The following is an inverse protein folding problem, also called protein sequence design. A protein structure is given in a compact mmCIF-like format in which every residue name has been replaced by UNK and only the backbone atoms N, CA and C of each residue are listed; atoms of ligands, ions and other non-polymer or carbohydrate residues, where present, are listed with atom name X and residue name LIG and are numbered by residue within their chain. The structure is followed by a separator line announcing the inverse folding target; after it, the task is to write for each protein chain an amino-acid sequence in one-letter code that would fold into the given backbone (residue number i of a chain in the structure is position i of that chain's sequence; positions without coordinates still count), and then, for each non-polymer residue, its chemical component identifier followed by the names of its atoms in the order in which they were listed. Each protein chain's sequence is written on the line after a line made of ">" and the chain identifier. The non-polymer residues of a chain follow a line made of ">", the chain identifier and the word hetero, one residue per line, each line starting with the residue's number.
data_IF_876042075059
#
_entry.id   IF_876042075059
#
_cell.length_a   1.000
_cell.length_b   1.000
_cell.length_c   1.000
_cell.angle_alpha   90.00
_cell.angle_beta   90.00
_cell.angle_gamma   90.00
#
_symmetry.space_group_name_H-M   'P 1'
#
loop_
_entity.id
_entity.type
_entity.pdbx_description
1 polymer ?
#
# COMPACT_ATOMS: atom_id res chain seq x y z
N UNK A 1 6.79 6.33 7.94
CA UNK A 1 7.89 5.10 9.01
C UNK A 1 8.12 4.41 7.80
N UNK A 2 9.55 3.98 7.38
CA UNK A 2 10.02 3.61 5.95
C UNK A 2 9.92 1.70 6.41
N UNK A 3 9.80 0.87 5.36
CA UNK A 3 10.11 -0.36 5.64
C UNK A 3 11.22 -0.49 5.88
N UNK A 4 11.31 -1.47 7.17
CA UNK A 4 12.50 -2.48 7.31
C UNK A 4 13.43 -2.98 6.32
N UNK A 5 14.53 -3.07 6.05
CA UNK A 5 15.26 -3.65 5.08
C UNK A 5 15.00 -5.27 5.08
N UNK A 6 15.14 -6.39 6.28
CA UNK A 6 14.28 -7.58 7.18
C UNK A 6 12.97 -7.46 5.90
N UNK A 7 12.01 -6.89 5.99
CA UNK A 7 11.10 -6.90 5.52
C UNK A 7 11.28 -7.34 3.84
N UNK A 8 11.95 -6.54 3.32
CA UNK A 8 12.28 -6.05 1.88
C UNK A 8 12.80 -7.66 1.67
N UNK A 9 14.26 -7.55 1.93
CA UNK A 9 14.69 -9.18 1.49
C UNK A 9 13.53 -10.29 1.85
N UNK A 10 12.78 -10.41 2.92
CA UNK A 10 11.89 -11.63 2.99
C UNK A 10 11.04 -11.89 2.18
N UNK A 11 10.38 -10.62 1.38
CA UNK A 11 9.44 -10.18 0.98
C UNK A 11 9.94 -10.60 -0.76
N UNK A 12 10.93 -10.47 -0.94
CA UNK A 12 11.95 -10.75 -1.86
C UNK A 12 11.87 -12.58 -2.36
N UNK A 13 11.82 -13.06 -1.70
CA UNK A 13 12.56 -14.46 -1.21
C UNK A 13 11.28 -15.19 -1.30
N UNK A 14 10.20 -14.85 0.08
CA UNK A 14 8.62 -15.44 -0.64
C UNK A 14 7.52 -14.40 -0.66
N UNK A 15 7.44 -13.53 -1.90
CA UNK A 15 6.77 -12.96 -2.02
C UNK A 15 5.21 -12.95 -1.49
N UNK A 16 4.63 -13.91 -2.07
CA UNK A 16 3.18 -14.89 -1.78
C UNK A 16 3.11 -14.96 0.03
N UNK A 17 3.99 -16.07 0.34
CA UNK A 17 4.28 -16.19 1.60
C UNK A 17 3.96 -14.69 2.69
N UNK A 18 5.14 -13.89 2.34
CA UNK A 18 4.90 -12.56 3.04
C UNK A 18 3.71 -12.04 2.97
N UNK A 19 3.64 -11.73 1.90
CA UNK A 19 2.28 -10.71 1.60
C UNK A 19 0.77 -11.86 2.76
N UNK A 20 0.29 -13.34 2.14
CA UNK A 20 -0.60 -13.92 2.65
C UNK A 20 -0.02 -13.65 4.16
N UNK A 21 0.78 -13.71 5.21
CA UNK A 21 1.30 -13.62 6.52
C UNK A 21 0.83 -12.21 6.83
N UNK A 22 1.12 -10.80 6.15
CA UNK A 22 1.04 -9.65 6.54
C UNK A 22 -1.22 -9.03 6.00
N UNK A 23 -0.75 -9.73 4.95
CA UNK A 23 -2.45 -8.82 4.72
C UNK A 23 -3.67 -10.31 4.89
N UNK A 24 -3.56 -11.37 5.09
CA UNK A 24 -4.71 -12.03 5.08
C UNK A 24 -5.88 -11.63 5.93
N UNK A 25 -5.33 -11.16 7.21
CA UNK A 25 -6.19 -10.57 8.29
C UNK A 25 -7.19 -9.53 7.94
N UNK A 26 -6.80 -8.66 6.95
CA UNK A 26 -6.99 -7.33 6.39
C UNK A 26 -7.64 -7.56 4.96
N UNK A 27 -7.56 -8.54 4.37
CA UNK A 27 -8.11 -8.63 3.17
C UNK A 27 -9.53 -7.99 2.97
N UNK A 28 -10.24 -8.22 3.71
CA UNK A 28 -11.87 -7.88 3.67
C UNK A 28 -12.17 -6.45 3.49
N UNK A 29 -10.99 -5.96 4.40
CA UNK A 29 -10.86 -4.10 4.33
C UNK A 29 -9.92 -3.67 3.22
N UNK A 30 -8.96 -4.57 2.49
CA UNK A 30 -8.49 -4.22 1.30
C UNK A 30 -9.34 -4.46 -0.06
N UNK A 31 -10.94 -4.31 0.17
CA UNK A 31 -11.57 -4.46 -0.99
C UNK A 31 -12.24 -2.67 -1.32
N UNK A 32 -12.17 -2.00 -0.63
CA UNK A 32 -12.81 -0.73 -0.88
C UNK A 32 -12.08 0.25 -0.18
N UNK A 33 -11.87 1.50 -0.86
CA UNK A 33 -11.52 2.49 0.30
C UNK A 33 -12.27 2.76 1.68
N UNK A 34 -13.50 3.20 1.10
CA UNK A 34 -14.35 2.89 2.94
C UNK A 34 -14.00 1.98 3.61
N UNK A 35 -13.54 0.79 3.39
CA UNK A 35 -13.52 -0.06 4.57
C UNK A 35 -12.44 -0.05 4.62
N UNK A 36 -11.03 0.27 4.24
CA UNK A 36 -9.91 0.93 4.91
C UNK A 36 -9.61 2.03 5.12
N UNK A 37 -11.09 3.21 5.09
CA UNK A 37 -10.94 4.38 5.96
C UNK A 37 -11.13 3.96 7.11
N UNK A 38 -12.11 2.88 7.57
CA UNK A 38 -12.91 2.45 8.42
C UNK A 38 -11.69 1.59 9.87
N UNK A 39 -10.72 1.55 9.31
CA UNK A 39 -9.70 0.70 9.82
C UNK A 39 -9.14 1.79 10.63
N UNK A 40 -8.66 1.22 12.85
CA UNK A 40 -7.32 1.99 13.26
C UNK A 40 -6.03 2.65 12.12
N UNK A 41 -5.87 3.94 12.56
CA UNK A 41 -4.75 4.71 11.91
C UNK A 41 -3.50 3.35 12.20
N UNK A 42 -3.09 2.80 13.24
CA UNK A 42 -1.97 2.05 13.46
C UNK A 42 -1.97 0.81 12.43
N UNK A 43 -3.43 0.32 11.94
CA UNK A 43 -3.49 -0.84 11.07
C UNK A 43 -3.34 -0.47 9.60
N UNK A 44 -4.03 0.95 9.07
CA UNK A 44 -3.51 1.63 7.45
C UNK A 44 -2.32 1.68 7.55
N UNK A 45 -1.04 2.36 8.36
CA UNK A 45 0.11 2.63 8.88
C UNK A 45 0.85 1.11 8.86
N UNK A 46 0.66 0.00 9.30
CA UNK A 46 0.67 -1.32 8.45
C UNK A 46 0.76 -1.56 7.35
N UNK A 47 -0.56 -1.30 6.50
CA UNK A 47 -0.51 -1.26 5.21
C UNK A 47 0.17 -0.22 4.31
N UNK A 48 0.20 0.95 4.70
CA UNK A 48 1.15 1.57 4.32
C UNK A 48 2.62 1.19 4.41
N UNK A 49 3.13 0.78 5.04
CA UNK A 49 4.36 -0.12 4.77
C UNK A 49 5.06 -1.07 4.28
N UNK A 50 3.48 -1.82 4.24
CA UNK A 50 3.50 -3.16 3.50
C UNK A 50 3.49 -2.69 2.03
N UNK A 51 2.53 -1.67 1.66
CA UNK A 51 2.49 -1.18 0.12
C UNK A 51 3.93 -0.34 -0.71
N UNK A 52 4.74 0.39 0.47
CA UNK A 52 5.80 0.76 0.51
C UNK A 52 6.91 -0.04 0.04
N UNK A 53 6.89 -1.56 1.30
CA UNK A 53 7.98 -2.02 0.61
C UNK A 53 7.66 -3.06 -1.10
N UNK A 54 6.37 -3.23 -1.12
CA UNK A 54 5.87 -3.72 -2.10
C UNK A 54 6.36 -2.80 -3.72
N UNK A 55 6.05 -1.74 -3.40
CA UNK A 55 6.69 -0.34 -4.58
C UNK A 55 8.07 -0.92 -4.53
N UNK A 56 9.15 -0.65 -3.76
CA UNK A 56 9.88 -0.85 -3.87
C UNK A 56 10.70 -2.31 -4.76
N UNK A 57 9.98 -3.36 -3.67
CA UNK A 57 10.57 -4.89 -4.19
C UNK A 57 9.79 -5.02 -6.26
N UNK A 58 9.01 -4.52 -6.21
CA UNK A 58 8.41 -4.16 -7.73
C UNK A 58 9.36 -3.34 -8.32
N UNK A 59 10.00 -2.30 -8.45
CA UNK A 59 10.95 -1.35 -8.88
C UNK A 59 12.22 -2.22 -9.19
N UNK A 60 12.76 -2.53 -7.78
CA UNK A 60 14.27 -3.32 -8.11
C UNK A 60 14.25 -4.18 -8.49
N UNK A 61 12.96 -5.36 -8.43
CA UNK A 61 13.10 -6.69 -8.63
C UNK A 61 11.71 -7.02 -9.61
N UNK A 62 11.05 -6.11 -10.18
CA UNK A 62 10.08 -6.65 -10.97
C UNK A 62 9.08 -8.01 -10.84
N UNK A 63 9.02 -8.17 -9.40
CA UNK A 63 8.56 -9.66 -8.75
C UNK A 63 6.77 -9.96 -9.37
N UNK A 64 6.20 -8.14 -9.25
CA UNK A 64 5.17 -8.50 -10.01
C UNK A 64 4.86 -8.62 -11.62
N UNK A 65 5.90 -9.06 -12.39
CA UNK A 65 6.20 -9.62 -13.80
C UNK A 65 5.84 -10.62 -14.38
N UNK A 66 6.08 -11.24 -12.86
CA UNK A 66 5.54 -12.86 -13.23
C UNK A 66 4.39 -13.29 -12.93
N UNK A 67 3.55 -13.59 -14.46
CA UNK A 67 2.28 -14.30 -14.21
C UNK A 67 1.81 -14.78 -12.38
N UNK A 68 2.35 -15.82 -12.04
CA UNK A 68 2.26 -16.96 -11.59
C UNK A 68 2.51 -16.28 -9.51
N UNK A 69 2.71 -14.87 -9.77
CA UNK A 69 3.25 -14.04 -8.48
C UNK A 69 1.48 -13.39 -8.44
N UNK A 70 1.06 -12.94 -9.37
CA UNK A 70 -0.35 -12.18 -9.61
C UNK A 70 -1.42 -12.69 -9.37
N UNK A 71 -1.33 -14.15 -9.53
CA UNK A 71 -2.28 -15.10 -9.00
C UNK A 71 -2.53 -15.08 -7.60
N UNK A 72 -3.64 -15.05 -7.28
CA UNK A 72 -4.14 -14.94 -5.80
C UNK A 72 -2.86 -15.65 -4.90
N UNK A 73 -2.72 -14.92 -3.89
CA UNK A 73 -2.95 -14.01 -2.71
C UNK A 73 -2.55 -12.22 -3.26
N UNK A 74 -1.78 -12.37 -3.90
CA UNK A 74 -1.24 -10.95 -4.15
C UNK A 74 -1.72 -10.01 -5.60
N UNK A 75 -1.80 -9.05 -4.00
CA UNK A 75 -2.62 -7.96 -4.81
C UNK A 75 -1.85 -7.19 -5.76
N UNK A 76 -1.94 -6.09 -7.22
CA UNK A 76 -1.05 -5.68 -7.43
C UNK A 76 -0.77 -4.80 -6.76
N UNK A 77 0.90 -4.15 -7.14
CA UNK A 77 1.17 -3.02 -6.66
C UNK A 77 0.50 -1.77 -6.78
N UNK A 78 0.43 -1.73 -7.92
CA UNK A 78 -0.99 -0.22 -8.27
C UNK A 78 -1.86 -0.39 -7.88
N UNK A 79 -2.56 -1.73 -7.74
CA UNK A 79 -4.00 -1.41 -7.13
C UNK A 79 -3.75 -1.41 -5.64
N UNK A 80 -2.88 -1.83 -4.64
CA UNK A 80 -2.69 -1.54 -3.80
C UNK A 80 -2.46 -0.25 -3.01
N UNK A 81 -1.87 0.76 -4.10
CA UNK A 81 -1.50 2.11 -4.00
C UNK A 81 -1.96 2.75 -4.48
N UNK A 82 -3.39 2.81 -5.30
CA UNK A 82 -4.43 3.40 -5.10
C UNK A 82 -5.40 3.20 -4.12
N UNK A 83 -5.97 2.00 -3.68
CA UNK A 83 -6.36 1.26 -2.51
C UNK A 83 -5.89 2.42 -1.41
N UNK A 84 -4.63 2.78 -0.72
CA UNK A 84 -4.33 3.17 -0.09
C UNK A 84 -4.43 4.78 0.16
N UNK A 85 -4.08 5.56 -0.71
CA UNK A 85 -4.20 6.70 -1.19
C UNK A 85 -5.85 7.08 -1.40
N UNK A 86 -6.72 6.39 -1.90
CA UNK A 86 -8.32 7.11 -1.69
C UNK A 86 -8.47 6.58 -0.36
N UNK A 87 -8.22 5.52 0.18
CA UNK A 87 -8.64 5.18 1.53
C UNK A 87 -7.81 6.43 2.72
N UNK A 88 -6.54 6.47 2.66
CA UNK A 88 -6.33 8.15 3.58
C UNK A 88 -6.78 8.90 3.45
N UNK A 89 -7.40 9.62 1.64
CA UNK A 89 -8.27 10.52 1.53
C UNK A 89 -9.70 10.72 2.16
N UNK A 90 -10.09 9.80 2.10
CA UNK A 90 -11.74 9.28 2.71
C UNK A 90 -11.72 9.03 4.85
N UNK A 91 -10.36 8.54 4.70
CA UNK A 91 -10.59 8.70 6.57
C UNK A 91 -9.95 9.96 7.13
N UNK A 92 -9.23 10.78 6.29
CA UNK A 92 -8.50 12.09 6.59
C UNK A 92 -10.35 13.29 6.40
N UNK A 93 -10.93 12.70 5.41
CA UNK A 93 -12.47 13.85 4.91
C UNK A 93 -11.75 15.02 4.43
N UNK A 94 -10.55 15.03 3.67
CA UNK A 94 -10.39 16.09 2.42
C UNK A 94 -10.88 15.82 1.02
N UNK A 95 -10.58 16.94 0.51
CA UNK A 95 -10.93 17.04 -0.95
C UNK A 95 -9.47 17.12 -1.74
N UNK A 96 -9.03 15.77 -2.50
CA UNK A 96 -7.80 15.78 -3.31
C UNK A 96 -8.09 15.41 -4.41
N UNK A 97 -6.77 15.75 -5.26
CA UNK A 97 -6.89 14.77 -6.23
C UNK A 97 -5.83 13.38 -6.11
N UNK A 98 -7.21 12.19 -6.31
CA UNK A 98 -6.40 11.14 -5.98
C UNK A 98 -5.48 10.80 -7.40
N UNK A 99 -5.88 11.26 -8.30
CA UNK A 99 -5.07 10.59 -9.63
C UNK A 99 -3.80 11.01 -9.64
N UNK A 100 -3.52 12.00 -9.06
CA UNK A 100 -2.19 13.26 -9.15
C UNK A 100 -1.49 12.27 -8.05
N UNK A 101 -2.32 12.26 -6.68
CA UNK A 101 -1.33 11.65 -5.51
C UNK A 101 -0.74 10.36 -5.83
N UNK A 102 -1.65 9.18 -6.72
CA UNK A 102 -1.41 8.19 -6.86
C UNK A 102 -0.13 7.91 -7.87
N UNK A 103 -0.35 9.21 -8.64
CA UNK A 103 0.91 9.02 -10.08
C UNK A 103 2.19 9.95 -8.68
N UNK A 104 2.29 10.57 -8.18
CA UNK A 104 3.39 11.36 -7.11
C UNK A 104 3.99 10.07 -5.88
N UNK A 105 2.93 9.09 -6.00
CA UNK A 105 3.33 8.35 -5.26
C UNK A 105 4.14 6.93 -5.78
N UNK A 106 4.33 6.84 -6.90
CA UNK A 106 4.87 6.30 -7.53
C UNK A 106 6.55 6.60 -7.39
N UNK A 107 6.67 7.46 -7.11
CA UNK A 107 7.80 8.27 -7.41
C UNK A 107 8.87 8.46 -5.86
N UNK A 108 7.58 9.61 -5.34
CA UNK A 108 7.70 10.03 -3.88
C UNK A 108 8.01 9.21 -2.86
N UNK A 109 6.71 8.08 -2.77
CA UNK A 109 6.95 7.18 -1.10
C UNK A 109 5.29 7.27 -1.17
N UNK A 110 4.68 5.94 -0.68
CA UNK A 110 3.40 5.92 -0.20
C UNK A 110 3.52 6.88 1.35
N UNK A 111 4.59 6.74 2.39
CA UNK A 111 4.51 7.73 3.25
C UNK A 111 4.57 8.58 3.35
N UNK A 112 5.04 9.32 2.46
CA UNK A 112 5.19 11.06 1.81
C UNK A 112 3.61 11.72 1.92
N UNK A 113 3.46 10.75 0.69
CA UNK A 113 2.24 11.16 0.35
C UNK A 113 0.77 11.01 1.36
N UNK A 114 0.93 10.09 2.09
CA UNK A 114 -0.12 9.80 3.12
C UNK A 114 0.27 10.92 4.67
N UNK A 115 1.69 11.00 4.79
CA UNK A 115 1.45 11.98 5.49
C UNK A 115 0.86 13.91 5.38
N UNK A 116 0.96 13.83 3.87
CA UNK A 116 0.79 14.71 3.07
C UNK A 116 -0.71 14.83 3.55
N UNK A 117 -1.70 14.09 3.16
CA UNK A 117 -3.00 13.88 2.83
C UNK A 117 -3.45 13.82 4.34
N UNK A 118 -2.46 13.57 5.57
CA UNK A 118 -3.08 13.57 6.37
C UNK A 118 -2.85 14.97 7.66
N UNK A 119 -1.82 15.78 6.81
CA UNK A 119 -2.08 17.42 7.77
C UNK A 119 -2.75 18.18 6.73
N UNK A 120 -3.66 17.83 5.43
CA UNK A 120 -4.03 18.62 4.75
C UNK A 120 -5.50 19.41 5.75
N UNK A 121 -5.45 20.46 5.34
CA UNK A 121 -7.17 21.21 6.06
C UNK A 121 -7.94 20.45 5.92
N UNK A 122 -9.12 20.40 6.23
CA UNK A 122 -10.40 19.61 5.67
C UNK A 122 -11.47 20.66 5.37
#
# INVERSE_FOLDING_TARGET
>A
MIPDDSLIALAREHPRGTERRTLLALRDWLQTPARYAALPEQRRDAIVRWAEARRRIRREHAVDADRGNLVDPLIPEARLRALVIEGEIAAAGVAADAAELIQRADGEGLPAIVSEIRLAPR
#
